data_IF_730784568141
#
_entry.id   IF_730784568141
#
_cell.length_a   1.000
_cell.length_b   1.000
_cell.length_c   1.000
_cell.angle_alpha   90.00
_cell.angle_beta   90.00
_cell.angle_gamma   90.00
#
_symmetry.space_group_name_H-M   'P 1'
#
loop_
_entity.id
_entity.type
_entity.pdbx_description
1 polymer ?
#
# COMPACT_ATOMS: atom_id res chain seq x y z
N UNK A 1 17.83 18.89 11.57
CA UNK A 1 17.90 17.17 12.30
C UNK A 1 16.74 16.60 11.30
N UNK A 2 17.00 16.21 10.09
CA UNK A 2 15.60 15.74 9.09
C UNK A 2 14.96 14.71 9.86
N UNK A 3 13.80 14.57 10.47
CA UNK A 3 13.18 13.48 10.65
C UNK A 3 12.96 12.52 9.90
N UNK A 4 13.95 11.38 9.89
CA UNK A 4 13.13 10.10 8.56
C UNK A 4 11.74 9.95 8.97
N UNK A 5 11.09 10.16 8.33
CA UNK A 5 9.65 9.14 7.93
C UNK A 5 10.63 7.59 7.81
N UNK A 6 10.14 6.75 8.65
CA UNK A 6 10.60 5.08 9.06
C UNK A 6 9.68 5.07 7.98
N UNK A 7 9.97 3.71 7.58
CA UNK A 7 9.04 2.42 6.42
C UNK A 7 7.22 2.68 6.92
N UNK A 8 6.70 3.46 6.78
CA UNK A 8 5.44 3.88 6.92
C UNK A 8 4.88 2.95 5.81
N UNK A 9 3.90 2.06 5.49
CA UNK A 9 3.13 2.21 4.57
C UNK A 9 3.41 2.72 3.20
N UNK A 10 4.32 2.26 2.50
CA UNK A 10 5.23 2.78 1.57
C UNK A 10 3.47 2.80 0.21
N UNK A 11 3.75 4.17 -0.68
CA UNK A 11 2.37 4.61 -1.06
C UNK A 11 2.18 3.10 -1.33
N UNK A 12 0.70 3.14 -1.67
CA UNK A 12 0.15 1.64 -2.35
C UNK A 12 0.05 1.76 -3.82
N UNK A 13 0.35 3.09 -4.14
CA UNK A 13 0.54 3.15 -5.27
C UNK A 13 2.18 2.79 -6.09
N UNK A 14 3.36 2.47 -5.54
CA UNK A 14 4.77 2.23 -5.57
C UNK A 14 4.44 0.40 -6.00
N UNK A 15 3.37 -0.30 -6.13
CA UNK A 15 2.56 -1.48 -6.91
C UNK A 15 1.90 -1.29 -8.17
N UNK A 16 2.77 -0.45 -9.08
CA UNK A 16 2.80 0.45 -10.12
C UNK A 16 3.96 -0.45 -10.64
N UNK A 17 3.78 -2.18 -10.90
CA UNK A 17 3.98 -2.56 -12.05
C UNK A 17 5.40 -2.17 -12.29
N UNK A 18 6.20 -2.22 -11.45
CA UNK A 18 8.16 -2.35 -11.17
C UNK A 18 8.68 -3.23 -12.25
N UNK A 19 8.94 -2.59 -13.38
CA UNK A 19 9.29 -3.00 -14.65
C UNK A 19 8.92 -2.97 -15.78
N UNK A 20 7.84 -2.06 -16.20
CA UNK A 20 6.89 -1.34 -17.17
C UNK A 20 8.58 -0.55 -17.58
N UNK A 21 8.74 0.07 -17.29
CA UNK A 21 10.29 0.78 -18.13
C UNK A 21 11.01 0.06 -18.28
N UNK A 22 11.24 -1.12 -17.82
CA UNK A 22 12.01 -2.34 -18.02
C UNK A 22 11.24 -2.70 -19.73
N UNK A 23 9.78 -3.05 -20.03
CA UNK A 23 9.30 -3.12 -21.36
C UNK A 23 9.80 -1.95 -22.23
N UNK A 24 10.17 -2.41 -23.27
CA UNK A 24 10.19 -1.46 -24.64
C UNK A 24 8.51 -1.17 -25.00
N UNK A 25 7.76 -0.78 -24.68
CA UNK A 25 6.27 -0.17 -24.77
C UNK A 25 6.44 0.84 -25.65
N UNK A 26 5.44 0.37 -26.81
CA UNK A 26 5.28 1.42 -28.04
C UNK A 26 4.25 2.71 -27.43
N UNK A 27 4.72 3.65 -27.98
CA UNK A 27 4.18 5.41 -27.80
C UNK A 27 2.60 5.17 -27.21
N UNK A 28 1.73 4.11 -28.09
CA UNK A 28 0.24 3.78 -28.14
C UNK A 28 0.13 3.37 -26.97
N UNK A 29 0.84 2.12 -26.73
CA UNK A 29 0.73 1.90 -25.43
C UNK A 29 0.97 2.52 -23.94
N UNK A 30 1.59 3.18 -23.85
CA UNK A 30 2.40 3.80 -22.92
C UNK A 30 1.09 5.66 -22.80
N UNK A 31 0.68 5.74 -23.96
CA UNK A 31 -0.70 6.72 -23.98
C UNK A 31 -1.60 6.04 -23.14
N UNK A 32 -2.25 4.65 -23.40
CA UNK A 32 -2.90 3.84 -22.85
C UNK A 32 -3.04 3.95 -21.22
N UNK A 33 -1.76 2.98 -20.78
CA UNK A 33 -1.13 3.65 -19.63
C UNK A 33 -1.27 4.51 -18.64
N UNK A 34 -0.78 5.81 -19.42
CA UNK A 34 -1.34 7.31 -18.60
C UNK A 34 -2.31 7.55 -18.44
N UNK A 35 -3.65 6.93 -19.50
CA UNK A 35 -4.72 7.36 -19.11
C UNK A 35 -5.43 6.40 -17.87
N UNK A 36 -4.91 5.31 -17.73
CA UNK A 36 -6.00 4.15 -16.91
C UNK A 36 -5.43 4.87 -15.74
N UNK A 37 -3.78 5.18 -15.55
CA UNK A 37 -3.05 5.58 -14.02
C UNK A 37 -3.63 6.81 -13.53
N UNK A 38 -4.05 8.28 -14.70
CA UNK A 38 -4.67 9.11 -14.30
C UNK A 38 -6.49 8.76 -13.76
N UNK A 39 -7.05 8.58 -14.44
CA UNK A 39 -8.05 7.73 -13.81
C UNK A 39 -7.96 7.02 -12.76
N UNK A 40 -6.88 6.03 -12.11
CA UNK A 40 -7.19 5.20 -11.14
C UNK A 40 -6.73 6.37 -10.03
N UNK A 41 -5.84 7.25 -10.39
CA UNK A 41 -5.66 8.56 -9.01
C UNK A 41 -6.50 9.14 -8.84
N UNK A 42 -7.22 9.75 -9.90
CA UNK A 42 -8.75 10.70 -9.73
C UNK A 42 -9.81 9.44 -8.87
N UNK A 43 -10.06 8.49 -8.87
CA UNK A 43 -10.94 7.84 -8.33
C UNK A 43 -10.43 7.29 -6.72
N UNK A 44 -9.12 7.35 -6.54
CA UNK A 44 -8.32 6.65 -5.36
C UNK A 44 -7.87 7.70 -4.68
N UNK A 45 -7.99 9.31 -4.89
CA UNK A 45 -7.67 10.25 -4.25
C UNK A 45 -8.52 10.77 -3.14
N UNK A 46 -10.50 10.55 -3.40
CA UNK A 46 -10.96 10.66 -2.22
C UNK A 46 -11.01 9.25 -1.25
N UNK A 47 -10.88 8.28 -1.66
CA UNK A 47 -11.04 7.24 -1.03
C UNK A 47 -9.66 7.39 0.22
N UNK A 48 -8.35 7.57 -0.38
CA UNK A 48 -6.83 8.11 0.58
C UNK A 48 -7.46 9.22 1.35
N UNK A 49 -8.23 10.46 1.27
CA UNK A 49 -8.64 11.56 1.80
C UNK A 49 -9.57 10.66 2.90
N UNK A 50 -10.19 10.18 2.77
CA UNK A 50 -11.49 9.69 3.76
C UNK A 50 -10.82 8.80 4.60
N UNK A 51 -9.64 8.19 3.73
CA UNK A 51 -8.67 6.64 4.89
C UNK A 51 -7.65 7.54 6.12
N UNK A 52 -7.24 8.97 5.48
CA UNK A 52 -6.18 9.83 6.44
C UNK A 52 -6.80 10.12 7.32
N UNK A 53 -8.51 10.95 7.04
CA UNK A 53 -8.75 11.44 7.76
C UNK A 53 -8.97 9.88 9.32
N UNK A 54 -9.82 9.43 8.72
CA UNK A 54 -10.10 8.29 9.93
C UNK A 54 -8.97 7.55 10.76
N UNK A 55 -7.72 7.65 9.92
CA UNK A 55 -6.58 7.66 10.99
C UNK A 55 -5.96 8.34 11.52
N UNK A 56 -6.74 9.86 11.29
CA UNK A 56 -6.34 10.66 12.27
C UNK A 56 -7.69 10.66 13.49
N UNK A 57 -8.41 10.29 13.14
CA UNK A 57 -9.81 9.55 14.35
C UNK A 57 -9.29 8.95 15.12
N UNK A 58 -8.93 7.80 14.48
CA UNK A 58 -8.54 6.64 15.40
C UNK A 58 -7.12 7.26 15.94
N UNK A 59 -6.34 8.12 15.93
CA UNK A 59 -5.22 8.23 16.77
C UNK A 59 -6.19 9.38 18.08
N UNK A 60 -6.89 10.10 17.30
CA UNK A 60 -7.75 11.02 18.58
C UNK A 60 -8.24 9.77 19.55
N UNK A 61 -8.93 8.97 19.26
CA UNK A 61 -9.64 7.21 20.42
C UNK A 61 -8.68 7.30 21.31
N UNK A 62 -7.78 6.90 20.61
CA UNK A 62 -6.54 6.28 21.27
C UNK A 62 -5.57 7.44 22.69
N UNK A 63 -5.87 8.82 22.15
CA UNK A 63 -5.40 10.08 23.06
C UNK A 63 -6.23 10.30 24.31
N UNK A 64 -7.58 9.52 24.06
CA UNK A 64 -8.73 10.18 25.04
C UNK A 64 -8.23 9.06 26.47
N UNK A 65 -8.16 9.99 27.47
CA UNK A 65 -8.40 9.48 29.35
C UNK A 65 -8.96 8.15 29.31
N UNK A 66 -10.14 7.72 28.31
CA UNK A 66 -10.49 6.56 28.98
C UNK A 66 -11.22 6.11 27.54
N UNK A 67 -10.55 5.40 26.61
CA UNK A 67 -10.43 5.34 25.35
C UNK A 67 -11.41 4.31 25.30
N UNK A 68 -12.82 4.60 24.21
CA UNK A 68 -14.02 4.21 24.32
C UNK A 68 -13.91 2.67 22.95
N UNK A 69 -13.74 1.46 23.17
CA UNK A 69 -13.56 0.52 22.52
C UNK A 69 -14.15 0.05 21.32
N UNK A 70 -15.75 0.69 21.54
CA UNK A 70 -16.70 -0.15 20.50
C UNK A 70 -16.23 1.11 19.27
N UNK A 71 -16.01 2.93 19.83
CA UNK A 71 -15.81 3.73 18.50
C UNK A 71 -14.56 3.13 17.75
N UNK A 72 -13.54 2.65 18.27
CA UNK A 72 -12.02 2.43 17.97
C UNK A 72 -12.15 1.30 16.84
N UNK A 73 -12.84 0.47 17.48
CA UNK A 73 -12.98 -0.67 16.73
C UNK A 73 -14.48 -0.47 15.61
N UNK A 74 -15.14 0.28 15.79
CA UNK A 74 -15.96 0.94 14.59
C UNK A 74 -15.13 1.64 13.34
N UNK A 75 -14.30 2.24 14.06
CA UNK A 75 -13.56 3.55 12.92
C UNK A 75 -12.57 2.39 12.34
N UNK A 76 -11.85 1.43 13.23
CA UNK A 76 -10.76 0.23 12.37
C UNK A 76 -11.41 -0.29 11.44
N UNK A 77 -12.90 -0.84 11.33
CA UNK A 77 -13.76 -1.54 10.59
C UNK A 77 -13.70 -0.47 9.31
N UNK A 78 -14.26 0.76 9.45
CA UNK A 78 -13.89 1.58 8.26
C UNK A 78 -12.88 2.05 7.29
N UNK A 79 -11.73 1.82 8.49
CA UNK A 79 -10.46 1.95 7.45
C UNK A 79 -10.27 0.75 6.54
N UNK A 80 -10.30 -0.20 7.46
CA UNK A 80 -10.14 -1.66 6.90
C UNK A 80 -11.01 -2.01 5.54
N UNK A 81 -12.18 -0.97 5.56
CA UNK A 81 -13.02 -1.41 4.29
C UNK A 81 -12.67 -0.10 3.14
N UNK A 82 -11.90 0.61 3.87
CA UNK A 82 -11.72 1.76 2.61
C UNK A 82 -10.36 1.03 2.22
N UNK A 83 -9.62 0.52 2.72
CA UNK A 83 -8.59 -0.71 2.15
C UNK A 83 -8.57 -0.88 1.30
N UNK A 84 -9.44 -1.94 1.69
CA UNK A 84 -10.33 -3.41 0.79
C UNK A 84 -10.38 -2.60 -0.80
N UNK A 85 -11.33 -1.08 -0.82
CA UNK A 85 -11.80 -0.90 -1.54
C UNK A 85 -10.37 -0.24 -2.81
N UNK A 86 -9.46 0.30 -2.37
CA UNK A 86 -8.75 0.52 -2.69
C UNK A 86 -7.33 -0.35 -3.32
N UNK A 87 -7.32 -1.13 -2.64
CA UNK A 87 -6.87 -2.70 -3.09
C UNK A 87 -7.49 -2.66 -4.26
N UNK A 88 -9.10 -3.56 -4.47
CA UNK A 88 -9.56 -3.80 -5.38
C UNK A 88 -9.35 -2.28 -6.96
N UNK A 89 -9.53 -1.45 -6.50
CA UNK A 89 -9.18 -0.79 -7.29
C UNK A 89 -7.70 -0.54 -8.46
N UNK A 90 -6.77 -1.21 -7.15
CA UNK A 90 -5.37 -1.37 -7.84
C UNK A 90 -5.08 -2.96 -8.26
N UNK A 91 -5.97 -3.71 -8.18
CA UNK A 91 -6.29 -4.68 -8.51
C UNK A 91 -6.74 -4.86 -10.55
N UNK A 92 -7.67 -3.96 -10.09
CA UNK A 92 -8.64 -3.58 -11.71
C UNK A 92 -7.65 -2.67 -12.42
N UNK A 93 -6.99 -1.82 -11.85
CA UNK A 93 -5.83 -1.21 -12.73
C UNK A 93 -4.99 -2.41 -13.26
N UNK A 94 -4.17 -3.14 -12.63
CA UNK A 94 -3.27 -3.58 -13.11
C UNK A 94 -3.40 -4.64 -14.07
N UNK A 95 -4.73 -5.66 -13.91
CA UNK A 95 -5.37 -6.08 -14.70
C UNK A 95 -5.56 -5.24 -16.31
N UNK A 96 -6.29 -4.49 -16.32
CA UNK A 96 -6.48 -3.30 -17.25
C UNK A 96 -5.24 -3.10 -18.13
N UNK A 97 -3.89 -2.65 -17.25
CA UNK A 97 -3.00 -2.80 -17.66
C UNK A 97 -2.42 -3.77 -18.59
N UNK A 98 -2.35 -5.34 -17.85
CA UNK A 98 -1.86 -6.25 -18.50
C UNK A 98 -2.61 -6.52 -19.94
N UNK A 99 -3.39 -6.03 -19.86
CA UNK A 99 -4.41 -6.68 -21.15
C UNK A 99 -4.20 -5.39 -22.51
N UNK A 100 -3.43 -4.83 -22.07
CA UNK A 100 -2.57 -3.84 -22.91
C UNK A 100 -1.37 -4.09 -23.48
N UNK A 101 -0.98 -5.43 -23.07
CA UNK A 101 0.79 -5.95 -22.91
C UNK A 101 0.61 -6.51 -23.83
N UNK A 102 1.52 -6.85 -24.86
CA UNK A 102 1.57 -8.14 -25.81
C UNK A 102 2.09 -9.45 -24.49
N UNK A 103 1.74 -10.45 -24.76
CA UNK A 103 1.96 -11.82 -24.08
C UNK A 103 3.49 -11.98 -24.19
N UNK A 104 3.97 -11.81 -24.89
CA UNK A 104 5.90 -11.32 -24.27
C UNK A 104 6.38 -10.35 -23.34
N UNK A 105 5.10 -9.32 -23.15
CA UNK A 105 5.46 -8.19 -22.51
C UNK A 105 5.29 -8.75 -21.08
N UNK A 106 4.53 -9.48 -21.26
CA UNK A 106 3.24 -10.02 -19.71
C UNK A 106 4.24 -11.00 -19.28
N UNK A 107 5.13 -12.09 -19.86
CA UNK A 107 5.54 -13.42 -19.49
C UNK A 107 6.79 -12.14 -18.65
N UNK A 108 7.75 -11.14 -18.96
CA UNK A 108 8.49 -9.91 -18.80
C UNK A 108 8.51 -9.51 -17.31
N UNK A 109 6.88 -9.13 -17.36
CA UNK A 109 6.28 -8.46 -15.88
C UNK A 109 6.16 -9.57 -14.85
N UNK A 110 5.80 -10.94 -15.73
CA UNK A 110 5.42 -12.12 -14.52
C UNK A 110 6.67 -12.04 -13.78
N UNK A 111 8.09 -12.19 -14.79
CA UNK A 111 9.37 -12.74 -14.21
C UNK A 111 9.90 -11.60 -13.52
N UNK A 112 9.56 -10.07 -13.32
CA UNK A 112 9.88 -9.44 -12.81
C UNK A 112 8.89 -9.14 -11.28
N UNK A 113 7.94 -9.28 -11.47
CA UNK A 113 6.68 -10.17 -10.13
C UNK A 113 7.25 -11.11 -9.57
N UNK A 114 7.65 -11.82 -9.78
CA UNK A 114 8.05 -13.46 -9.40
C UNK A 114 9.32 -13.36 -8.36
N UNK A 115 10.47 -12.44 -8.55
CA UNK A 115 11.30 -11.74 -8.06
C UNK A 115 11.38 -10.99 -6.54
N UNK A 116 9.71 -10.37 -6.90
CA UNK A 116 9.90 -8.88 -5.56
C UNK A 116 8.41 -9.14 -4.94
N UNK A 117 7.73 -10.31 -5.19
CA UNK A 117 6.47 -10.65 -4.33
C UNK A 117 5.07 -11.72 -4.61
N UNK A 118 5.68 -12.73 -4.62
CA UNK A 118 4.59 -13.82 -5.11
C UNK A 118 5.57 -14.77 -4.20
N UNK A 119 6.30 -15.00 -3.94
CA UNK A 119 7.34 -15.87 -3.07
C UNK A 119 7.78 -15.04 -1.56
N UNK A 120 6.78 -15.85 -0.68
CA UNK A 120 7.27 -15.79 0.67
C UNK A 120 7.56 -14.82 1.01
N UNK A 121 6.77 -14.09 1.90
CA UNK A 121 7.80 -13.59 3.34
C UNK A 121 9.06 -13.68 3.42
N UNK A 122 10.05 -13.59 3.11
CA UNK A 122 11.36 -13.81 4.26
C UNK A 122 11.11 -12.77 4.90
N UNK A 123 10.67 -13.00 6.04
CA UNK A 123 9.94 -12.18 7.63
C UNK A 123 9.34 -12.72 8.31
N UNK A 124 8.94 -13.66 8.06
CA UNK A 124 8.37 -14.24 9.76
C UNK A 124 9.78 -15.48 9.91
N UNK A 125 10.43 -15.60 11.14
CA UNK A 125 10.37 -16.91 11.89
C UNK A 125 12.25 -16.90 12.30
N UNK A 126 12.25 -16.77 13.71
CA UNK A 126 13.64 -17.11 14.70
C UNK A 126 14.86 -16.24 14.17
N UNK A 127 14.41 -14.47 14.93
CA UNK A 127 15.56 -14.21 15.84
C UNK A 127 15.29 -14.41 17.24
N UNK A 128 16.06 -15.07 18.01
CA UNK A 128 15.63 -15.22 19.30
C UNK A 128 15.13 -13.57 20.45
N UNK A 129 13.92 -13.46 19.93
CA UNK A 129 13.44 -11.98 21.15
C UNK A 129 12.22 -11.32 20.33
N UNK A 130 11.29 -11.30 20.93
CA UNK A 130 10.10 -10.31 20.63
C UNK A 130 8.79 -10.64 19.90
N UNK A 131 8.00 -11.32 20.92
CA UNK A 131 6.55 -11.65 20.78
C UNK A 131 5.96 -10.11 20.65
N UNK A 132 4.61 -10.33 20.51
CA UNK A 132 3.79 -9.49 20.64
C UNK A 132 3.82 -9.01 22.14
N UNK A 133 3.69 -7.66 22.76
CA UNK A 133 3.64 -7.17 23.69
C UNK A 133 4.54 -6.45 24.60
N UNK A 134 4.55 -5.61 24.57
CA UNK A 134 5.56 -4.29 25.68
C UNK A 134 5.70 -3.28 25.09
N UNK A 135 4.80 -2.46 25.90
CA UNK A 135 4.71 -0.63 26.54
C UNK A 135 6.25 -0.84 27.39
N UNK A 136 7.30 -0.02 26.47
CA UNK A 136 8.42 0.01 27.87
C UNK A 136 9.41 1.22 27.17
N UNK A 137 9.40 1.89 28.24
CA UNK A 137 10.09 3.02 28.07
C UNK A 137 11.59 3.13 27.63
N UNK A 138 11.89 4.12 26.52
CA UNK A 138 13.55 4.26 25.95
C UNK A 138 14.71 4.24 26.76
N UNK A 139 16.19 4.30 26.82
CA UNK A 139 16.65 4.85 27.28
C UNK A 139 17.24 6.60 26.49
N UNK A 140 17.14 7.38 27.84
CA UNK A 140 17.45 8.42 27.30
C UNK A 140 19.26 8.28 27.40
N UNK A 141 19.94 9.26 26.47
CA UNK A 141 21.61 9.14 26.47
C UNK A 141 21.96 10.57 25.40
N UNK A 142 22.29 10.99 26.47
CA UNK A 142 23.47 12.38 26.34
C UNK A 142 23.86 12.57 24.94
#
# INVERSE_FOLDING_TARGET
>A
MRGGRGPGYGNCQSGDLHGLAALNLTADQEAKIKTLRDAQLTEAKPLQDKMFSKRGELKLLWLQQNPNQQKIVAVQKEIRSLRDQLQDKQTNHRLAVLKVLTPEQQTKVQAFGAGRGFAHGRGFGAGPGGGCGGYGPGPRGN
#
